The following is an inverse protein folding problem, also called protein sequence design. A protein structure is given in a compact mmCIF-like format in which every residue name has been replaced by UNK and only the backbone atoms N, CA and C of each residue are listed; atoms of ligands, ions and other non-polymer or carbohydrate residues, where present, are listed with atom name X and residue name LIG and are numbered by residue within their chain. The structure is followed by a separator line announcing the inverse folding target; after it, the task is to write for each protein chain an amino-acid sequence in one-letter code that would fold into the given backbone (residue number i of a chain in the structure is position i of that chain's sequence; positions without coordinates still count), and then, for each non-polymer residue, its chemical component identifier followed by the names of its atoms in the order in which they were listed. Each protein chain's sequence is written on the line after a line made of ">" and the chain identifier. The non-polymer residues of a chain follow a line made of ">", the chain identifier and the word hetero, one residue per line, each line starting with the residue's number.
data_IF_832847139190
#
_entry.id   IF_832847139190
#
_cell.length_a   1.000
_cell.length_b   1.000
_cell.length_c   1.000
_cell.angle_alpha   90.00
_cell.angle_beta   90.00
_cell.angle_gamma   90.00
#
_symmetry.space_group_name_H-M   'P 1'
#
loop_
_entity.id
_entity.type
_entity.pdbx_description
1 polymer ?
#
# COMPACT_ATOMS: atom_id res chain seq x y z
N UNK A 1 7.03 -3.83 11.02
CA UNK A 1 7.12 -2.74 10.22
C UNK A 1 6.73 -2.89 8.80
N UNK A 2 6.36 -1.64 8.83
CA UNK A 2 5.40 -2.05 7.12
C UNK A 2 5.67 -1.02 6.37
N UNK A 3 5.78 -1.15 5.09
CA UNK A 3 6.32 -0.19 3.80
C UNK A 3 5.07 0.18 3.23
N UNK A 4 5.47 1.00 2.99
CA UNK A 4 3.96 1.66 1.86
C UNK A 4 4.18 0.96 0.40
N UNK A 5 3.38 0.31 -0.33
CA UNK A 5 3.91 0.14 -1.44
C UNK A 5 3.08 0.80 -3.03
N UNK A 6 2.18 2.01 -2.45
CA UNK A 6 2.00 3.24 -3.30
C UNK A 6 1.31 4.10 -2.58
N UNK A 7 2.20 5.26 -3.14
CA UNK A 7 1.87 6.49 -2.25
C UNK A 7 0.49 7.68 -2.87
N UNK A 8 -0.28 7.78 -1.28
CA UNK A 8 -2.03 8.43 -1.63
C UNK A 8 -1.62 10.00 -0.61
N UNK A 9 -2.61 10.28 -0.55
CA UNK A 9 -3.26 11.71 0.06
C UNK A 9 -4.64 11.01 0.58
N UNK A 10 -4.38 11.52 1.88
CA UNK A 10 -5.39 11.28 3.01
C UNK A 10 -5.82 12.58 3.65
N UNK A 11 -7.28 12.68 4.00
CA UNK A 11 -7.34 13.80 4.69
C UNK A 11 -6.66 14.30 6.22
N UNK A 12 -6.12 15.17 6.91
CA UNK A 12 -5.55 15.74 8.13
C UNK A 12 -6.79 15.71 8.47
N UNK A 13 -6.31 14.89 10.12
CA UNK A 13 -7.22 14.44 11.10
C UNK A 13 -6.79 16.13 12.30
N UNK A 14 -7.12 16.65 13.23
CA UNK A 14 -6.79 16.82 14.31
C UNK A 14 -7.00 16.45 15.21
N UNK A 15 -6.33 16.58 17.03
CA UNK A 15 -6.50 15.96 17.99
C UNK A 15 -7.59 16.18 18.42
N UNK A 16 -8.45 16.33 18.09
CA UNK A 16 -10.15 15.60 18.50
C UNK A 16 -10.37 14.78 17.35
N UNK A 17 -9.57 14.43 16.79
CA UNK A 17 -9.97 13.42 15.49
C UNK A 17 -11.18 14.26 14.38
N UNK A 18 -11.33 15.36 14.16
CA UNK A 18 -11.84 15.56 13.65
C UNK A 18 -10.96 16.19 12.34
N UNK A 19 -11.82 15.89 10.53
CA UNK A 19 -11.10 16.13 9.69
C UNK A 19 -11.08 17.67 9.17
N UNK A 20 -9.93 18.16 9.10
CA UNK A 20 -9.51 19.53 8.75
C UNK A 20 -9.89 19.55 7.43
N UNK A 21 -10.74 20.44 6.63
CA UNK A 21 -10.87 20.45 5.44
C UNK A 21 -10.15 21.24 4.63
N UNK A 22 -9.75 20.62 3.63
CA UNK A 22 -8.80 21.12 2.67
C UNK A 22 -7.22 20.99 2.76
N UNK A 23 -6.84 20.37 4.34
CA UNK A 23 -5.95 19.80 4.87
C UNK A 23 -5.68 17.93 4.14
N UNK A 24 -4.99 18.05 3.44
CA UNK A 24 -4.34 16.55 3.52
C UNK A 24 -2.34 16.02 3.45
N UNK A 25 -2.29 14.95 4.20
CA UNK A 25 -0.68 14.40 4.78
C UNK A 25 -0.69 13.51 2.89
N UNK A 26 0.49 13.63 2.62
CA UNK A 26 0.71 13.03 1.40
C UNK A 26 1.73 11.53 2.35
N UNK A 27 1.14 10.55 1.62
CA UNK A 27 2.15 9.50 2.26
C UNK A 27 2.66 9.07 0.74
N UNK A 28 4.14 8.83 1.18
CA UNK A 28 5.09 8.42 0.11
C UNK A 28 5.26 7.08 0.16
N UNK A 29 5.56 7.16 -1.00
CA UNK A 29 5.66 5.23 -1.20
C UNK A 29 7.38 5.01 -0.95
N UNK A 30 7.39 4.13 -0.49
CA UNK A 30 8.41 3.54 0.33
C UNK A 30 8.53 3.71 1.83
N UNK A 31 7.61 4.62 2.09
CA UNK A 31 7.97 5.26 3.99
C UNK A 31 7.83 4.08 4.51
N UNK A 32 8.23 3.68 6.00
CA UNK A 32 8.23 3.13 6.50
C UNK A 32 7.36 3.18 7.60
N UNK A 33 6.45 2.22 8.45
CA UNK A 33 5.75 2.81 9.10
C UNK A 33 5.25 1.69 9.94
N UNK A 34 4.83 1.82 11.54
CA UNK A 34 5.17 0.55 12.29
C UNK A 34 3.80 0.91 13.42
N UNK A 35 2.73 -0.37 13.30
CA UNK A 35 1.76 -0.46 14.47
C UNK A 35 2.68 -0.49 16.11
N UNK A 36 2.17 0.98 16.85
CA UNK A 36 3.16 1.04 17.99
C UNK A 36 2.26 0.47 18.99
N UNK A 37 2.99 -0.47 20.10
CA UNK A 37 2.47 -1.32 20.92
C UNK A 37 1.76 -1.28 21.79
N UNK A 38 1.76 0.39 22.43
CA UNK A 38 0.94 0.77 23.39
C UNK A 38 -0.30 1.23 23.00
N UNK A 39 -1.37 0.41 23.31
CA UNK A 39 -2.96 0.59 23.12
C UNK A 39 -3.69 1.75 23.57
N UNK A 40 -2.63 2.78 24.21
CA UNK A 40 -2.79 4.15 25.03
C UNK A 40 -3.36 5.31 24.14
N UNK A 41 -3.65 5.17 22.74
CA UNK A 41 -4.18 6.05 21.80
C UNK A 41 -5.76 5.41 21.69
N UNK A 42 -6.63 6.52 21.46
CA UNK A 42 -7.73 6.77 20.84
C UNK A 42 -7.93 6.81 19.35
N UNK A 43 -8.57 5.61 19.09
CA UNK A 43 -8.40 5.16 17.01
C UNK A 43 -9.74 6.26 17.07
N UNK A 44 -9.97 7.46 16.38
CA UNK A 44 -10.92 8.46 16.31
C UNK A 44 -11.57 7.84 14.60
N UNK A 45 -10.60 7.76 13.48
CA UNK A 45 -10.98 7.64 12.39
C UNK A 45 -10.46 6.69 11.72
N UNK A 46 -9.90 5.93 12.32
CA UNK A 46 -9.26 4.35 11.66
C UNK A 46 -9.76 3.09 12.53
N UNK A 47 -9.28 2.02 12.03
CA UNK A 47 -9.08 0.83 12.98
C UNK A 47 -7.75 0.23 13.23
N UNK A 48 -6.74 0.81 12.23
CA UNK A 48 -5.06 0.62 12.90
C UNK A 48 -4.67 1.99 12.78
N UNK A 49 -3.66 2.32 13.68
CA UNK A 49 -2.78 3.39 13.65
C UNK A 49 -1.48 2.85 13.25
N UNK A 50 -0.86 3.93 12.65
CA UNK A 50 0.08 3.88 12.10
C UNK A 50 1.18 4.88 12.53
N UNK A 51 2.43 5.05 12.99
CA UNK A 51 3.38 5.60 13.07
C UNK A 51 4.83 5.64 12.10
N UNK A 52 5.04 6.82 11.51
CA UNK A 52 6.31 6.81 10.52
C UNK A 52 7.43 6.48 11.10
N UNK A 53 8.28 5.45 10.66
CA UNK A 53 9.92 5.83 11.44
C UNK A 53 10.78 7.03 10.77
N UNK A 54 11.22 7.65 11.38
CA UNK A 54 11.63 9.18 10.94
C UNK A 54 12.23 9.90 11.88
N UNK A 55 13.55 10.21 11.78
CA UNK A 55 14.50 10.70 13.05
C UNK A 55 13.83 11.90 12.97
N UNK A 56 13.40 12.83 12.35
CA UNK A 56 12.92 13.82 12.52
C UNK A 56 11.33 14.68 12.79
N UNK A 57 10.28 13.30 12.75
CA UNK A 57 8.98 13.87 12.35
C UNK A 57 8.40 12.63 13.09
N UNK A 58 7.38 12.85 13.99
CA UNK A 58 6.35 12.12 14.31
C UNK A 58 5.22 11.88 13.83
N UNK A 59 4.98 11.61 12.30
CA UNK A 59 4.04 11.88 11.95
C UNK A 59 2.59 10.15 12.28
N UNK A 60 1.75 10.23 12.65
CA UNK A 60 0.86 9.24 12.65
C UNK A 60 -0.36 8.99 12.01
N UNK A 61 -0.81 7.89 11.46
CA UNK A 61 -1.94 7.63 10.47
C UNK A 61 -3.10 6.50 10.91
N UNK A 62 -3.92 7.38 11.19
CA UNK A 62 -5.15 6.39 11.11
C UNK A 62 -5.93 5.83 9.97
N UNK A 63 -6.22 4.36 9.49
CA UNK A 63 -6.71 3.99 8.45
C UNK A 63 -7.04 2.56 8.67
N UNK A 64 -8.40 2.26 7.56
CA UNK A 64 -9.49 1.33 7.55
C UNK A 64 -8.05 0.20 7.79
N UNK A 65 -8.34 -1.14 8.29
CA UNK A 65 -7.92 -2.46 7.47
C UNK A 65 -7.73 -2.89 5.81
N UNK A 66 -8.83 -2.02 5.05
CA UNK A 66 -8.77 -2.62 3.86
C UNK A 66 -8.18 -1.65 3.16
N UNK A 67 -7.89 -0.27 3.35
CA UNK A 67 -6.72 0.29 3.06
C UNK A 67 -5.25 0.34 3.90
N UNK A 68 -4.87 -0.41 4.90
CA UNK A 68 -4.07 -1.03 5.49
C UNK A 68 -3.65 -2.08 4.31
N UNK A 69 -4.29 -3.52 3.88
CA UNK A 69 -4.03 -4.37 3.11
C UNK A 69 -3.58 -4.11 2.06
N UNK A 70 -3.93 -2.96 1.25
CA UNK A 70 -3.69 -2.75 -0.15
C UNK A 70 -2.63 -1.86 -0.35
N UNK A 71 -2.52 -0.87 0.75
CA UNK A 71 -1.20 -0.06 0.50
C UNK A 71 0.07 -0.08 1.45
N UNK A 72 0.07 -1.26 2.41
CA UNK A 72 0.81 -1.59 2.68
C UNK A 72 1.34 -2.64 3.24
N UNK A 73 2.33 -3.34 3.03
CA UNK A 73 3.65 -4.72 2.92
C UNK A 73 3.82 -4.65 4.16
N UNK A 74 4.02 -5.98 5.09
CA UNK A 74 4.81 -6.50 6.05
C UNK A 74 6.33 -6.29 6.05
N UNK A 75 7.26 -5.69 6.16
CA UNK A 75 8.48 -5.87 5.88
C UNK A 75 9.71 -7.46 6.49
N UNK A 76 8.54 -8.36 6.58
CA UNK A 76 8.90 -9.74 7.02
C UNK A 76 8.85 -10.58 6.21
N UNK A 77 10.08 -11.23 5.74
CA UNK A 77 10.07 -12.23 4.14
C UNK A 77 9.95 -11.67 2.99
N UNK A 78 10.49 -12.19 1.95
CA UNK A 78 10.44 -12.07 0.60
C UNK A 78 9.49 -11.13 0.04
N UNK A 79 9.61 -10.54 -0.53
CA UNK A 79 8.60 -10.33 -1.86
C UNK A 79 8.83 -11.41 -2.89
N UNK A 80 7.78 -12.09 -3.24
CA UNK A 80 7.42 -13.24 -3.92
C UNK A 80 6.80 -12.29 -4.62
N UNK A 81 6.95 -12.18 -6.03
CA UNK A 81 6.49 -11.48 -6.89
C UNK A 81 5.36 -12.00 -7.83
N UNK A 82 4.61 -13.05 -7.01
CA UNK A 82 3.73 -14.04 -7.86
C UNK A 82 2.20 -13.52 -7.62
N UNK A 83 2.07 -12.66 -6.82
CA UNK A 83 0.92 -11.84 -6.81
C UNK A 83 0.34 -10.73 -7.27
N UNK A 84 1.30 -10.24 -8.49
CA UNK A 84 1.38 -9.40 -9.19
C UNK A 84 0.67 -10.20 -10.90
N UNK A 85 0.46 -11.60 -11.15
CA UNK A 85 -0.01 -12.20 -12.11
C UNK A 85 -1.51 -12.18 -11.31
N UNK A 86 -2.29 -11.19 -11.20
CA UNK A 86 -3.57 -11.32 -11.71
C UNK A 86 -4.47 -9.80 -11.51
N UNK A 87 -3.52 -9.18 -12.62
CA UNK A 87 -4.12 -8.01 -13.45
C UNK A 87 -4.20 -8.64 -15.15
N UNK A 88 -3.75 -9.97 -14.97
CA UNK A 88 -3.68 -10.16 -16.68
C UNK A 88 -5.71 -11.08 -17.14
N UNK A 89 -6.00 -12.10 -16.27
CA UNK A 89 -6.94 -12.50 -15.99
C UNK A 89 -8.32 -11.57 -16.63
N UNK A 90 -8.84 -10.57 -15.91
CA UNK A 90 -9.64 -9.82 -16.84
C UNK A 90 -9.45 -9.01 -17.68
N UNK A 91 -8.16 -8.63 -18.57
CA UNK A 91 -7.69 -8.64 -20.30
C UNK A 91 -7.90 -9.83 -20.46
N UNK A 92 -8.33 -11.34 -19.96
CA UNK A 92 -8.47 -12.31 -21.51
C UNK A 92 -10.14 -12.47 -21.87
N UNK A 93 -10.96 -11.80 -21.31
CA UNK A 93 -12.44 -11.74 -21.06
C UNK A 93 -12.79 -10.74 -22.18
N UNK A 94 -12.00 -9.64 -22.53
CA UNK A 94 -13.10 -8.60 -23.29
C UNK A 94 -11.82 -8.34 -24.58
N UNK A 95 -12.47 -8.94 -25.50
CA UNK A 95 -11.81 -9.06 -26.77
C UNK A 95 -11.33 -7.65 -27.44
N UNK A 96 -10.33 -7.09 -26.80
CA UNK A 96 -9.93 -5.90 -27.39
C UNK A 96 -8.62 -5.82 -27.52
N UNK A 97 -7.60 -6.61 -28.28
CA UNK A 97 -6.61 -6.36 -29.31
C UNK A 97 -5.36 -5.34 -28.68
N UNK A 98 -5.45 -4.70 -27.62
CA UNK A 98 -4.66 -3.89 -27.68
C UNK A 98 -2.91 -4.57 -26.38
N UNK A 99 -2.67 -5.89 -26.29
CA UNK A 99 -1.99 -5.97 -25.69
C UNK A 99 -0.75 -7.21 -25.93
N UNK A 100 -0.19 -7.06 -26.98
CA UNK A 100 0.21 -7.89 -27.94
C UNK A 100 2.03 -8.03 -27.92
N UNK A 101 2.40 -7.56 -26.61
CA UNK A 101 4.02 -7.38 -27.20
C UNK A 101 4.62 -7.74 -25.54
N UNK A 102 3.72 -8.44 -24.45
CA UNK A 102 4.68 -8.64 -23.07
C UNK A 102 4.46 -10.36 -23.13
N UNK A 103 4.40 -11.30 -24.28
CA UNK A 103 4.02 -12.39 -23.68
C UNK A 103 4.77 -13.46 -24.78
N UNK A 104 5.64 -12.85 -25.57
CA UNK A 104 6.80 -13.76 -26.39
C UNK A 104 8.24 -13.67 -25.66
N UNK A 105 8.89 -14.82 -25.87
CA UNK A 105 10.34 -15.47 -25.54
C UNK A 105 10.08 -16.19 -24.06
N UNK A 106 9.06 -17.22 -23.78
CA UNK A 106 9.78 -17.97 -22.11
C UNK A 106 9.09 -19.55 -23.46
N UNK A 107 8.65 -19.39 -24.69
CA UNK A 107 8.27 -20.84 -25.11
C UNK A 107 8.83 -21.07 -26.60
N UNK A 108 10.76 -21.57 -26.37
CA UNK A 108 11.10 -22.42 -27.03
C UNK A 108 11.99 -23.06 -26.14
N UNK A 109 11.97 -24.58 -26.10
CA UNK A 109 12.82 -25.73 -26.20
C UNK A 109 13.09 -25.67 -27.11
N UNK A 110 14.10 -26.27 -27.63
CA UNK A 110 15.02 -27.23 -28.35
C UNK A 110 15.88 -27.45 -28.10
N UNK A 111 16.34 -28.42 -28.00
CA UNK A 111 17.83 -30.01 -27.79
C UNK A 111 18.81 -29.72 -28.64
N UNK A 112 19.77 -29.69 -27.94
CA UNK A 112 21.52 -30.46 -28.71
C UNK A 112 22.30 -30.43 -27.69
#
# INVERSE_FOLDING_TARGET
>A
MYKCTKGFSIEKCDDDGFTIENEYVEIKEGSIWEIPEDDDFRLVGGEIRLEEIKEDCVNWLEITENDFKKYFVKIDDKIDDSDLEMDCLECALSKENACVDCCKDWDNEDED
#
